data_IF_601342107657
#
_entry.id   IF_601342107657
#
_cell.length_a   1.000
_cell.length_b   1.000
_cell.length_c   1.000
_cell.angle_alpha   90.00
_cell.angle_beta   90.00
_cell.angle_gamma   90.00
#
_symmetry.space_group_name_H-M   'P 1'
#
loop_
_entity.id
_entity.type
_entity.pdbx_description
1 polymer ?
#
# COMPACT_ATOMS: atom_id res chain seq x y z
N UNK A 1 -16.16 5.86 42.87
CA UNK A 1 -17.22 5.91 41.79
C UNK A 1 -17.62 4.80 41.09
N UNK A 2 -18.45 4.21 41.53
CA UNK A 2 -19.10 2.51 40.71
C UNK A 2 -19.10 2.87 39.84
N UNK A 3 -18.30 2.56 38.25
CA UNK A 3 -18.06 2.74 37.35
C UNK A 3 -19.49 1.30 36.10
N UNK A 4 -20.09 2.40 36.18
CA UNK A 4 -21.33 1.35 35.33
C UNK A 4 -20.76 1.17 33.94
N UNK A 5 -20.36 -0.42 33.13
CA UNK A 5 -20.48 -0.63 32.01
C UNK A 5 -21.32 0.13 31.06
N UNK A 6 -20.85 0.59 29.84
CA UNK A 6 -21.62 1.03 28.88
C UNK A 6 -22.74 0.34 28.38
N UNK A 7 -24.27 0.48 28.57
CA UNK A 7 -25.06 0.11 28.04
C UNK A 7 -25.06 0.23 26.63
N UNK A 8 -25.04 -1.19 26.21
CA UNK A 8 -25.70 -1.53 24.55
C UNK A 8 -26.84 -2.25 24.65
N UNK A 9 -27.53 -0.98 24.23
CA UNK A 9 -28.88 -0.88 24.45
C UNK A 9 -29.41 -1.80 23.50
N UNK A 10 -29.96 -3.40 24.23
CA UNK A 10 -30.73 -4.25 23.85
C UNK A 10 -32.39 -3.79 23.85
N UNK A 11 -32.74 -2.69 23.35
CA UNK A 11 -33.86 -2.06 23.80
C UNK A 11 -35.47 -3.77 23.84
N UNK A 12 -35.13 -4.85 23.95
CA UNK A 12 -36.17 -5.80 23.73
C UNK A 12 -36.01 -6.51 25.26
N UNK A 13 -35.17 -6.25 25.72
CA UNK A 13 -34.92 -7.01 27.04
C UNK A 13 -35.45 -6.14 28.57
N UNK A 14 -36.80 -6.80 29.01
CA UNK A 14 -36.86 -6.24 30.21
C UNK A 14 -36.15 -5.97 31.42
N UNK A 15 -36.85 -5.48 32.30
CA UNK A 15 -35.99 -4.24 33.74
C UNK A 15 -35.60 -6.20 34.31
N UNK A 16 -36.08 -7.00 34.46
CA UNK A 16 -35.54 -8.26 35.18
C UNK A 16 -34.64 -9.18 34.48
N UNK A 17 -34.45 -9.12 32.97
CA UNK A 17 -33.70 -9.69 32.21
C UNK A 17 -32.31 -9.69 32.73
N UNK A 18 -31.62 -10.90 33.38
CA UNK A 18 -30.45 -11.14 33.84
C UNK A 18 -29.47 -10.80 32.82
N UNK A 19 -29.31 -10.44 31.12
CA UNK A 19 -28.55 -10.15 30.30
C UNK A 19 -29.04 -8.50 30.41
N UNK A 20 -29.64 -7.63 30.68
CA UNK A 20 -30.02 -6.00 30.36
C UNK A 20 -29.24 -5.53 31.78
N UNK A 21 -28.54 -5.92 32.93
CA UNK A 21 -27.71 -5.69 33.87
C UNK A 21 -26.70 -6.79 34.23
N UNK A 22 -26.11 -6.69 32.89
CA UNK A 22 -24.45 -7.29 33.70
C UNK A 22 -23.57 -6.67 34.28
N UNK A 23 -24.19 -6.80 35.60
CA UNK A 23 -23.28 -5.71 36.63
C UNK A 23 -21.28 -6.60 37.06
N UNK A 24 -21.91 -8.06 36.65
CA UNK A 24 -20.21 -8.87 36.62
C UNK A 24 -19.26 -8.97 35.68
N UNK A 25 -19.71 -8.26 34.49
CA UNK A 25 -18.48 -8.35 33.27
C UNK A 25 -17.46 -7.07 33.86
N UNK A 26 -16.71 -7.82 34.68
CA UNK A 26 -15.75 -6.58 35.31
C UNK A 26 -15.18 -6.69 34.03
N UNK A 27 -14.68 -5.00 33.80
CA UNK A 27 -13.99 -4.44 32.86
C UNK A 27 -12.33 -5.40 32.70
N UNK A 28 -11.87 -6.05 33.86
CA UNK A 28 -10.60 -6.30 33.55
C UNK A 28 -10.78 -8.45 32.30
N UNK A 29 -11.91 -8.37 32.67
CA UNK A 29 -12.10 -9.93 32.26
C UNK A 29 -12.62 -9.74 30.76
N UNK A 30 -13.34 -8.29 30.56
CA UNK A 30 -13.46 -7.63 28.90
C UNK A 30 -12.71 -7.69 28.60
N UNK A 31 -11.52 -6.65 29.38
CA UNK A 31 -9.94 -6.87 28.90
C UNK A 31 -9.39 -7.68 28.31
N UNK A 32 -8.90 -8.89 29.27
CA UNK A 32 -8.42 -9.96 29.39
C UNK A 32 -9.41 -10.84 27.99
N UNK A 33 -10.50 -11.15 27.75
CA UNK A 33 -10.95 -11.86 26.66
C UNK A 33 -10.46 -11.18 25.27
N UNK A 34 -10.10 -9.84 25.09
CA UNK A 34 -9.99 -9.23 24.30
C UNK A 34 -8.55 -9.48 23.84
N UNK A 35 -7.62 -9.40 24.96
CA UNK A 35 -6.36 -9.79 24.79
C UNK A 35 -5.79 -11.47 24.27
N UNK A 36 -6.87 -12.11 24.93
CA UNK A 36 -7.06 -13.58 24.74
C UNK A 36 -7.39 -13.95 23.18
N UNK A 37 -8.52 -13.30 22.75
CA UNK A 37 -8.84 -13.33 21.09
C UNK A 37 -8.10 -12.62 20.11
N UNK A 38 -7.23 -11.21 20.49
CA UNK A 38 -6.20 -11.19 19.85
C UNK A 38 -5.06 -11.65 19.73
N UNK A 39 -4.84 -12.41 20.71
CA UNK A 39 -3.36 -13.85 20.54
C UNK A 39 -3.60 -14.71 19.64
N UNK A 40 -4.91 -14.95 19.95
CA UNK A 40 -5.85 -16.34 18.81
C UNK A 40 -6.31 -15.79 17.61
N UNK A 41 -5.88 -14.50 17.19
CA UNK A 41 -5.95 -13.99 15.92
C UNK A 41 -7.56 -13.50 15.30
N UNK A 42 -8.55 -13.90 16.54
CA UNK A 42 -10.20 -13.54 16.17
C UNK A 42 -10.39 -12.57 17.25
N UNK A 43 -9.62 -11.60 17.20
CA UNK A 43 -10.31 -10.21 17.68
C UNK A 43 -11.89 -10.19 17.08
N UNK A 44 -12.86 -9.31 17.95
CA UNK A 44 -13.95 -9.00 17.22
C UNK A 44 -14.12 -8.02 16.93
N UNK A 45 -13.03 -7.77 15.34
CA UNK A 45 -13.12 -6.38 14.22
C UNK A 45 -14.25 -5.83 14.30
N UNK A 46 -14.76 -4.48 14.10
CA UNK A 46 -15.94 -4.19 13.56
C UNK A 46 -15.77 -4.41 12.19
N UNK A 47 -17.18 -4.71 11.54
CA UNK A 47 -17.39 -4.86 10.17
C UNK A 47 -17.04 -3.88 9.21
N UNK A 48 -16.55 -2.82 9.71
CA UNK A 48 -15.73 -1.49 9.41
C UNK A 48 -14.10 -1.86 9.07
N UNK A 49 -13.98 -2.32 10.35
CA UNK A 49 -12.72 -2.80 10.68
C UNK A 49 -11.69 -4.14 10.10
N UNK A 50 -12.84 -4.90 10.03
CA UNK A 50 -12.28 -5.67 8.95
C UNK A 50 -12.30 -5.82 7.47
N UNK A 51 -13.48 -4.98 6.97
CA UNK A 51 -13.55 -4.45 5.90
C UNK A 51 -12.55 -3.48 5.03
N UNK A 52 -11.76 -2.69 6.76
CA UNK A 52 -10.82 -1.44 6.32
C UNK A 52 -9.64 -2.54 6.30
N UNK A 53 -9.25 -3.72 7.11
CA UNK A 53 -8.05 -4.55 6.99
C UNK A 53 -7.70 -5.30 6.05
N UNK A 54 -9.31 -5.70 5.20
CA UNK A 54 -9.45 -6.09 3.40
C UNK A 54 -9.17 -5.44 2.70
N UNK A 55 -9.69 -4.18 2.69
CA UNK A 55 -9.36 -3.66 1.62
C UNK A 55 -7.48 -2.93 2.26
N UNK A 56 -7.22 -2.65 3.10
CA UNK A 56 -5.61 -2.54 3.54
C UNK A 56 -4.82 -3.94 2.83
N UNK A 57 -5.68 -4.93 2.92
CA UNK A 57 -4.80 -7.01 2.55
C UNK A 57 -5.01 -6.57 0.75
N UNK A 58 -6.29 -5.82 0.31
CA UNK A 58 -6.47 -5.94 -1.07
C UNK A 58 -5.41 -4.70 -1.81
N UNK A 59 -5.24 -3.84 -1.29
CA UNK A 59 -4.38 -2.53 -1.83
C UNK A 59 -3.32 -3.06 -1.53
N UNK A 60 -2.55 -4.10 -3.05
CA UNK A 60 -1.77 -4.14 -2.91
C UNK A 60 -1.40 -3.04 -3.78
N UNK A 61 -0.37 -2.16 -3.32
CA UNK A 61 -0.09 -0.44 -3.37
C UNK A 61 0.47 -0.60 -5.36
N UNK A 62 -0.43 -0.41 -5.98
CA UNK A 62 0.10 -0.80 -7.30
C UNK A 62 0.39 1.14 -8.36
N UNK A 63 1.32 1.09 -8.89
CA UNK A 63 1.19 2.12 -9.34
C UNK A 63 1.63 2.00 -11.13
N UNK A 64 1.16 2.44 -12.13
CA UNK A 64 2.03 2.06 -13.23
C UNK A 64 1.66 3.59 -14.09
N UNK A 65 2.37 3.74 -15.17
CA UNK A 65 2.39 4.90 -16.02
C UNK A 65 3.66 4.63 -17.17
N UNK A 66 3.44 5.60 -18.04
CA UNK A 66 4.36 6.07 -18.48
C UNK A 66 5.19 7.33 -19.00
N UNK A 67 6.32 7.56 -19.41
CA UNK A 67 6.57 8.68 -19.45
C UNK A 67 7.84 8.74 -21.30
N UNK A 68 7.68 10.17 -21.51
CA UNK A 68 8.41 10.25 -23.08
C UNK A 68 9.64 10.56 -22.93
N UNK A 69 10.82 9.95 -23.32
CA UNK A 69 12.07 10.79 -23.38
C UNK A 69 12.38 11.29 -25.06
N UNK A 70 11.99 12.21 -25.41
CA UNK A 70 12.07 12.98 -26.42
C UNK A 70 13.11 12.96 -27.53
N UNK A 71 14.74 12.78 -26.82
CA UNK A 71 16.13 13.12 -27.13
C UNK A 71 16.21 11.18 -28.08
N UNK A 72 17.18 11.77 -28.72
CA UNK A 72 18.45 10.02 -29.28
C UNK A 72 18.88 9.97 -27.97
N UNK A 73 19.48 8.90 -27.60
CA UNK A 73 20.29 8.04 -27.60
C UNK A 73 21.58 7.72 -28.19
N UNK A 74 22.47 8.28 -28.17
CA UNK A 74 23.66 7.81 -29.16
C UNK A 74 23.77 6.27 -28.64
N UNK A 75 25.00 5.62 -29.98
CA UNK A 75 25.43 4.64 -29.32
C UNK A 75 26.13 4.07 -27.84
N UNK A 76 26.30 3.23 -27.53
CA UNK A 76 27.21 3.28 -25.99
C UNK A 76 26.69 4.11 -25.12
N UNK A 77 25.68 5.15 -25.19
CA UNK A 77 25.94 6.07 -24.38
C UNK A 77 24.88 6.02 -22.80
N UNK A 78 24.97 5.90 -21.59
CA UNK A 78 24.39 5.73 -20.12
C UNK A 78 24.28 6.77 -19.91
N UNK A 79 23.46 7.18 -18.52
CA UNK A 79 22.53 7.90 -17.87
C UNK A 79 22.09 9.23 -18.47
N UNK A 80 20.94 8.63 -19.56
CA UNK A 80 19.92 9.69 -19.32
C UNK A 80 18.99 9.22 -18.43
N UNK A 81 18.45 10.43 -17.75
CA UNK A 81 17.82 10.42 -16.31
C UNK A 81 16.20 10.68 -16.50
N UNK A 82 15.39 9.88 -16.43
CA UNK A 82 14.29 10.27 -16.08
C UNK A 82 13.45 10.34 -14.49
N UNK A 83 13.05 11.51 -13.99
CA UNK A 83 11.88 11.40 -12.86
C UNK A 83 10.74 10.86 -12.98
N UNK A 84 10.24 10.02 -12.39
CA UNK A 84 8.95 9.65 -12.42
C UNK A 84 8.23 9.84 -10.14
N UNK A 85 6.90 10.38 -10.59
CA UNK A 85 6.11 10.56 -9.44
C UNK A 85 5.31 9.31 -9.12
N UNK A 86 5.31 8.96 -8.14
CA UNK A 86 3.70 7.90 -7.66
C UNK A 86 2.73 9.17 -7.30
N UNK A 87 1.67 8.53 -7.41
CA UNK A 87 0.24 9.17 -6.62
C UNK A 87 0.42 9.65 -4.95
N UNK A 88 0.26 10.44 -4.54
CA UNK A 88 0.23 10.55 -3.44
C UNK A 88 0.16 10.16 -2.85
N UNK A 89 0.42 9.58 -1.37
CA UNK A 89 0.10 8.18 -0.11
C UNK A 89 -0.19 7.28 -0.85
N UNK A 90 0.35 6.90 -2.02
CA UNK A 90 0.48 5.38 -2.50
C UNK A 90 1.38 4.56 -2.11
N UNK A 91 2.13 4.61 -1.34
CA UNK A 91 2.91 3.77 -0.64
C UNK A 91 3.41 4.46 0.41
N UNK A 92 3.47 3.66 1.55
CA UNK A 92 3.94 4.09 2.79
C UNK A 92 5.63 4.01 2.85
N UNK A 93 6.08 3.08 2.17
CA UNK A 93 7.95 2.60 1.84
C UNK A 93 7.94 2.47 0.85
N UNK A 94 9.41 2.93 0.21
CA UNK A 94 9.82 2.08 -1.04
C UNK A 94 9.37 1.57 -1.64
N UNK A 95 8.01 1.37 -3.02
CA UNK A 95 8.06 0.24 -3.15
C UNK A 95 9.16 -0.34 -4.11
N UNK A 96 9.13 -1.85 -5.04
CA UNK A 96 9.45 -2.17 -5.93
C UNK A 96 9.08 -1.99 -7.24
N UNK A 97 9.77 -1.49 -8.18
CA UNK A 97 9.77 -0.61 -9.51
C UNK A 97 10.31 -1.46 -10.52
N UNK A 98 9.65 -1.51 -11.91
CA UNK A 98 10.21 -1.83 -12.72
C UNK A 98 10.09 -0.90 -14.00
N UNK A 99 11.19 -0.94 -14.75
CA UNK A 99 10.73 0.29 -16.09
C UNK A 99 11.22 -0.90 -17.62
N UNK A 100 10.63 -0.09 -18.31
CA UNK A 100 10.85 -0.74 -19.31
C UNK A 100 10.68 0.29 -20.77
N UNK A 101 11.64 0.09 -21.92
CA UNK A 101 11.83 1.01 -22.93
C UNK A 101 11.09 0.61 -23.95
N UNK A 102 10.57 1.20 -24.59
CA UNK A 102 10.22 0.74 -26.16
C UNK A 102 10.92 0.47 -27.19
N UNK A 103 11.71 0.92 -26.98
CA UNK A 103 13.11 0.62 -27.89
C UNK A 103 14.18 -0.23 -27.47
N UNK A 104 14.51 -1.53 -28.13
CA UNK A 104 15.01 -2.95 -27.94
C UNK A 104 16.54 -2.45 -28.11
N UNK A 105 16.81 -1.61 -27.96
CA UNK A 105 18.60 -1.07 -28.17
C UNK A 105 18.78 -0.36 -27.02
N UNK A 106 17.63 -0.12 -26.04
CA UNK A 106 17.50 0.89 -24.89
C UNK A 106 17.32 0.43 -23.11
N UNK A 107 18.31 -0.11 -22.39
CA UNK A 107 17.71 -0.45 -21.26
C UNK A 107 17.07 0.62 -20.00
N UNK A 108 16.35 0.74 -19.69
CA UNK A 108 15.60 1.15 -18.31
C UNK A 108 15.91 0.54 -16.87
N UNK A 109 16.32 1.17 -15.85
CA UNK A 109 16.98 0.86 -14.86
C UNK A 109 16.86 1.70 -14.27
N UNK A 110 15.44 1.14 -13.22
CA UNK A 110 15.06 2.10 -11.73
C UNK A 110 16.12 2.31 -10.34
N UNK A 111 16.46 3.43 -9.88
CA UNK A 111 17.03 3.64 -8.61
C UNK A 111 16.68 4.89 -8.59
N UNK A 112 17.01 5.21 -7.15
CA UNK A 112 16.72 6.05 -5.76
C UNK A 112 15.05 6.26 -5.89
N UNK A 113 14.92 5.30 -5.51
CA UNK A 113 13.63 4.85 -5.08
C UNK A 113 13.32 5.34 -3.72
N UNK A 114 11.97 6.24 -3.56
CA UNK A 114 11.65 6.40 -2.27
C UNK A 114 9.66 5.90 -2.43
N UNK A 115 9.36 6.35 -1.29
CA UNK A 115 7.82 6.04 -1.17
C UNK A 115 7.00 7.32 -1.99
N UNK A 116 7.83 8.42 -2.55
CA UNK A 116 7.20 9.07 -3.49
C UNK A 116 7.37 9.26 -5.17
N UNK A 117 8.12 8.47 -5.64
CA UNK A 117 8.73 8.46 -6.62
C UNK A 117 10.12 7.57 -6.82
N UNK A 118 10.48 7.74 -8.08
CA UNK A 118 12.35 6.91 -8.68
C UNK A 118 12.99 8.01 -9.88
N UNK A 119 13.97 7.14 -9.89
CA UNK A 119 15.12 7.72 -10.96
C UNK A 119 14.75 6.58 -12.03
N UNK A 120 14.70 6.92 -13.15
CA UNK A 120 14.76 5.22 -14.39
C UNK A 120 15.75 6.23 -15.10
N UNK A 121 17.08 5.75 -14.88
CA UNK A 121 18.35 5.68 -16.11
C UNK A 121 18.00 4.94 -17.24
N UNK A 122 18.47 5.81 -18.24
CA UNK A 122 18.45 4.93 -19.88
C UNK A 122 19.51 4.70 -20.20
N UNK A 123 19.71 3.92 -20.94
CA UNK A 123 21.05 3.64 -21.78
C UNK A 123 20.99 3.35 -22.90
N UNK A 124 21.61 3.16 -24.01
CA UNK A 124 22.06 2.46 -25.27
C UNK A 124 22.78 1.54 -25.46
N UNK A 125 22.69 0.07 -24.96
CA UNK A 125 23.55 -0.86 -25.22
C UNK A 125 24.48 -1.44 -26.47
N UNK A 126 23.57 -0.63 -27.89
CA UNK A 126 23.47 -0.80 -28.94
C UNK A 126 24.68 0.00 -29.97
N UNK A 127 25.25 -0.60 -31.02
CA UNK A 127 26.16 -0.11 -31.39
C UNK A 127 25.70 1.08 -32.65
N UNK A 128 23.94 0.98 -32.36
CA UNK A 128 23.30 1.93 -33.55
C UNK A 128 22.35 2.94 -32.74
N UNK A 129 22.18 4.19 -33.48
CA UNK A 129 21.54 5.54 -32.57
C UNK A 129 20.12 4.70 -32.31
N UNK A 130 19.85 5.15 -31.13
CA UNK A 130 17.92 5.24 -30.66
C UNK A 130 17.42 5.96 -30.76
N UNK A 131 17.00 6.18 -31.76
CA UNK A 131 16.17 7.39 -32.28
C UNK A 131 15.06 7.22 -31.19
N UNK A 132 14.85 9.08 -30.49
CA UNK A 132 13.21 9.54 -29.93
C UNK A 132 11.91 9.65 -31.33
N UNK A 133 11.08 9.96 -30.52
CA UNK A 133 10.82 9.38 -28.91
C UNK A 133 10.77 8.21 -28.41
N UNK A 134 11.40 7.81 -27.20
CA UNK A 134 10.91 6.90 -26.53
C UNK A 134 10.30 6.68 -25.62
N UNK A 135 9.43 5.63 -25.43
CA UNK A 135 8.20 5.96 -24.28
C UNK A 135 8.74 4.72 -23.36
N UNK A 136 9.00 5.25 -22.09
CA UNK A 136 9.42 4.67 -20.76
C UNK A 136 8.10 3.71 -20.42
N UNK A 137 7.75 2.57 -19.99
CA UNK A 137 6.78 2.30 -19.40
C UNK A 137 7.04 1.75 -17.74
N UNK A 138 6.26 1.79 -16.84
CA UNK A 138 7.06 1.46 -15.39
C UNK A 138 5.33 0.77 -14.53
N UNK A 139 6.51 0.03 -13.64
CA UNK A 139 5.35 -0.26 -12.71
C UNK A 139 6.03 -0.39 -11.77
N UNK A 140 5.38 0.30 -10.30
CA UNK A 140 5.89 0.08 -8.98
C UNK A 140 4.66 -0.65 -7.98
N UNK A 141 5.24 -1.81 -7.24
CA UNK A 141 4.68 -2.61 -6.42
C UNK A 141 4.93 -2.80 -5.07
N UNK A 142 4.08 -2.36 -3.90
CA UNK A 142 4.61 -2.02 -2.54
C UNK A 142 4.28 -3.66 -2.22
N UNK A 143 5.74 -3.46 -1.47
CA UNK A 143 6.22 -4.84 -0.83
C UNK A 143 5.06 -5.27 0.65
#
# INVERSE_FOLDING_TARGET
MPRRTPLYGLPALSPTDRARDIADVDWANALELEAILAQQGQMPLSTELVDLVTRMNQIEARASGTITHNDDIAAGTFGSDLTIRFPAGRFITPPRVTATASNSRVTAATSSVTKDGATIGLGNWSGGLAAGPLVISWNALGA
#
